data_IF_769998712392
#
_entry.id   IF_769998712392
#
_cell.length_a   1.000
_cell.length_b   1.000
_cell.length_c   1.000
_cell.angle_alpha   90.00
_cell.angle_beta   90.00
_cell.angle_gamma   90.00
#
_symmetry.space_group_name_H-M   'P 1'
#
loop_
_entity.id
_entity.type
_entity.pdbx_description
1 polymer ?
#
# COMPACT_ATOMS: atom_id res chain seq x y z
N UNK A 1 -42.83 10.46 27.28
CA UNK A 1 -42.70 10.88 28.60
C UNK A 1 -42.40 11.59 28.96
N UNK A 2 -42.90 13.16 29.58
CA UNK A 2 -42.34 14.05 30.66
C UNK A 2 -41.06 14.65 30.00
N UNK A 3 -41.52 15.52 29.56
CA UNK A 3 -41.37 17.41 29.96
C UNK A 3 -40.31 18.18 30.70
N UNK A 4 -40.12 19.43 30.22
CA UNK A 4 -39.57 20.12 30.96
C UNK A 4 -38.92 21.22 29.75
N UNK A 5 -38.90 22.34 29.30
CA UNK A 5 -39.74 23.78 29.45
C UNK A 5 -39.02 24.86 29.89
N UNK A 6 -38.59 25.80 29.98
CA UNK A 6 -38.66 27.32 29.93
C UNK A 6 -37.64 27.89 31.21
N UNK A 7 -37.46 29.08 31.16
CA UNK A 7 -36.66 29.92 30.47
C UNK A 7 -35.82 31.34 31.05
N UNK A 8 -35.26 32.13 30.40
CA UNK A 8 -35.77 33.73 30.85
C UNK A 8 -34.56 34.71 31.71
N UNK A 9 -33.57 35.44 31.29
CA UNK A 9 -33.49 36.10 32.16
C UNK A 9 -32.65 37.28 31.65
N UNK A 10 -32.90 38.16 31.67
CA UNK A 10 -32.49 39.67 31.38
C UNK A 10 -31.71 40.43 31.85
N UNK A 11 -31.05 41.26 31.50
CA UNK A 11 -30.29 42.40 32.41
C UNK A 11 -29.38 43.66 31.49
N UNK A 12 -30.11 44.28 30.78
CA UNK A 12 -29.99 45.57 30.38
C UNK A 12 -29.49 46.51 32.12
N UNK A 13 -27.53 46.87 31.95
CA UNK A 13 -27.01 48.26 32.08
C UNK A 13 -26.29 48.93 31.47
N UNK A 14 -26.47 49.89 30.59
CA UNK A 14 -25.91 51.38 30.96
C UNK A 14 -25.07 51.82 31.26
N UNK A 15 -24.61 52.54 30.16
CA UNK A 15 -23.70 53.89 30.08
C UNK A 15 -23.29 54.60 31.51
N UNK A 16 -22.16 55.21 31.69
CA UNK A 16 -21.73 56.71 31.65
C UNK A 16 -20.19 57.02 31.82
N UNK A 17 -20.14 58.31 31.26
CA UNK A 17 -19.67 59.38 30.49
C UNK A 17 -18.54 59.38 32.12
N UNK A 18 -17.65 60.34 31.38
CA UNK A 18 -16.50 61.11 32.20
C UNK A 18 -15.23 60.25 33.15
N UNK A 19 -14.07 61.11 32.73
CA UNK A 19 -13.75 62.67 32.06
C UNK A 19 -11.97 62.32 32.03
N UNK A 20 -11.41 62.99 31.12
CA UNK A 20 -10.42 63.53 30.75
C UNK A 20 -9.19 63.58 31.77
N UNK A 21 -8.07 63.39 30.96
CA UNK A 21 -6.62 64.26 31.06
C UNK A 21 -5.97 64.12 32.32
N UNK A 22 -5.02 63.21 32.40
CA UNK A 22 -2.94 64.09 32.58
C UNK A 22 -2.65 62.83 32.96
N UNK A 23 -1.54 62.24 32.50
CA UNK A 23 -0.03 62.19 32.77
C UNK A 23 0.84 61.88 31.99
N UNK A 24 1.45 62.35 30.41
CA UNK A 24 2.70 62.81 30.06
C UNK A 24 3.76 61.40 30.94
N UNK A 25 4.47 60.40 30.58
CA UNK A 25 5.65 60.23 30.72
C UNK A 25 5.74 58.60 30.09
N UNK A 26 6.77 58.42 29.02
CA UNK A 26 7.20 57.03 28.28
C UNK A 26 7.50 57.88 26.56
N UNK A 27 7.35 58.41 26.29
CA UNK A 27 8.25 59.12 24.72
C UNK A 27 9.01 59.02 24.77
N UNK A 28 9.79 57.76 24.28
CA UNK A 28 11.38 57.33 23.84
C UNK A 28 11.28 55.97 23.42
N UNK A 29 10.63 55.16 24.22
CA UNK A 29 11.05 53.45 23.53
C UNK A 29 10.10 52.93 22.76
N UNK A 30 8.81 53.32 22.17
CA UNK A 30 8.09 52.82 21.49
C UNK A 30 7.95 52.53 19.85
N UNK A 31 8.53 54.40 19.37
CA UNK A 31 9.24 54.32 18.29
C UNK A 31 10.12 53.19 17.46
N UNK A 32 10.54 52.80 18.49
CA UNK A 32 11.94 52.07 17.46
C UNK A 32 11.38 50.43 17.39
N UNK A 33 10.29 49.93 17.59
CA UNK A 33 9.70 48.53 17.63
C UNK A 33 8.94 48.83 16.69
N UNK A 34 8.46 49.75 16.25
CA UNK A 34 7.24 49.51 15.45
C UNK A 34 8.12 49.88 13.62
N UNK A 35 9.13 49.61 13.37
CA UNK A 35 9.73 49.90 12.38
C UNK A 35 10.21 48.40 12.03
N UNK A 36 10.61 47.89 12.40
CA UNK A 36 10.87 46.69 12.37
C UNK A 36 9.97 45.21 11.95
N UNK A 37 8.64 45.56 11.82
CA UNK A 37 7.50 44.39 11.89
C UNK A 37 7.19 45.07 10.25
N UNK A 38 7.58 45.70 9.78
CA UNK A 38 7.39 46.14 8.03
C UNK A 38 8.17 44.90 7.03
N UNK A 39 8.70 44.01 7.26
CA UNK A 39 9.45 43.02 6.99
C UNK A 39 8.93 41.57 6.97
N UNK A 40 7.71 41.59 7.53
CA UNK A 40 6.78 40.43 7.10
C UNK A 40 6.48 40.55 5.77
N UNK A 41 7.05 39.91 4.78
CA UNK A 41 6.97 39.86 3.61
C UNK A 41 6.18 38.88 3.56
N UNK A 42 4.57 38.95 3.09
CA UNK A 42 3.25 38.81 2.76
C UNK A 42 3.84 37.65 1.58
N UNK A 43 3.92 36.70 2.34
CA UNK A 43 3.95 35.05 1.29
C UNK A 43 3.02 35.20 0.37
N UNK A 44 3.19 35.91 -1.07
CA UNK A 44 2.08 35.75 -1.89
C UNK A 44 1.88 34.09 -2.29
N UNK A 45 0.94 33.97 -1.32
CA UNK A 45 0.14 32.35 -1.34
C UNK A 45 -0.55 32.84 -2.93
N UNK A 46 -0.33 32.87 -3.64
CA UNK A 46 -0.82 32.61 -5.12
C UNK A 46 -1.83 31.64 -4.74
N UNK A 47 -2.80 31.90 -5.00
CA UNK A 47 -4.49 31.36 -5.08
C UNK A 47 -4.55 31.45 -6.22
N UNK A 48 -3.87 30.35 -7.25
CA UNK A 48 -3.98 30.13 -8.47
C UNK A 48 -5.35 29.47 -8.31
N UNK A 49 -6.66 28.83 -8.63
CA UNK A 49 -7.53 28.48 -8.74
C UNK A 49 -6.93 26.98 -9.45
N UNK A 50 -7.04 26.48 -8.85
CA UNK A 50 -6.27 24.92 -8.93
C UNK A 50 -7.55 24.06 -9.51
N UNK A 51 -7.73 22.83 -10.06
CA UNK A 51 -8.94 21.89 -10.68
C UNK A 51 -8.14 20.75 -9.53
N UNK A 52 -9.77 19.85 -9.08
CA UNK A 52 -9.20 18.66 -8.76
C UNK A 52 -8.87 17.98 -9.92
N UNK A 53 -7.70 16.90 -9.60
CA UNK A 53 -8.25 15.68 -10.56
C UNK A 53 -9.64 14.53 -10.98
N UNK A 54 -9.39 14.60 -12.11
CA UNK A 54 -10.52 13.24 -12.34
C UNK A 54 -9.99 11.97 -11.96
N UNK A 55 -10.62 10.60 -12.01
CA UNK A 55 -10.00 9.60 -11.76
C UNK A 55 -11.37 8.81 -12.18
N UNK A 56 -11.71 8.17 -13.07
CA UNK A 56 -12.75 7.66 -13.63
C UNK A 56 -12.40 5.89 -13.42
N UNK A 57 -13.06 4.77 -13.28
CA UNK A 57 -12.67 3.30 -13.27
C UNK A 57 -13.95 2.64 -13.87
N UNK A 58 -13.47 2.16 -14.92
CA UNK A 58 -15.06 0.89 -15.45
C UNK A 58 -14.15 -0.53 -15.15
N UNK A 59 -15.24 -1.41 -15.25
CA UNK A 59 -14.31 -2.99 -15.11
C UNK A 59 -15.21 -3.36 -16.35
N UNK A 60 -15.21 -4.20 -16.99
CA UNK A 60 -15.75 -5.24 -18.14
C UNK A 60 -15.16 -6.32 -17.98
N UNK A 61 -16.60 -7.23 -18.03
CA UNK A 61 -15.96 -9.09 -17.65
C UNK A 61 -15.93 -9.75 -19.55
N UNK A 62 -14.10 -10.21 -19.74
CA UNK A 62 -14.56 -10.14 -21.22
C UNK A 62 -14.29 -11.39 -21.04
N UNK A 63 -14.33 -12.32 -20.57
CA UNK A 63 -14.23 -13.66 -20.32
C UNK A 63 -13.88 -14.52 -18.82
N UNK A 64 -14.80 -15.53 -18.30
CA UNK A 64 -14.68 -16.41 -17.38
C UNK A 64 -13.22 -15.83 -16.41
N UNK A 65 -13.24 -15.37 -15.39
CA UNK A 65 -12.12 -14.69 -14.46
C UNK A 65 -10.84 -13.84 -14.96
N UNK A 66 -11.43 -13.25 -16.45
CA UNK A 66 -10.65 -12.21 -17.49
C UNK A 66 -11.53 -11.19 -17.11
N UNK A 67 -10.81 -9.61 -16.58
CA UNK A 67 -11.53 -8.36 -16.35
C UNK A 67 -10.69 -7.33 -17.83
N UNK A 68 -11.35 -6.34 -18.80
CA UNK A 68 -10.71 -5.57 -18.98
C UNK A 68 -11.14 -4.44 -17.65
N UNK A 69 -10.03 -3.11 -17.23
CA UNK A 69 -10.04 -2.62 -16.41
C UNK A 69 -9.79 -0.99 -17.12
N UNK A 70 -10.36 -0.31 -17.53
CA UNK A 70 -10.14 0.83 -18.06
C UNK A 70 -10.73 2.40 -17.24
N UNK A 71 -10.34 3.07 -17.42
CA UNK A 71 -10.55 4.35 -17.28
C UNK A 71 -10.33 6.15 -17.93
N UNK A 72 -10.72 7.24 -17.73
CA UNK A 72 -10.29 8.62 -17.57
C UNK A 72 -10.01 9.31 -16.87
N UNK A 73 -8.56 10.10 -17.36
CA UNK A 73 -8.39 10.70 -16.19
C UNK A 73 -7.82 12.34 -16.51
N UNK A 74 -7.56 13.38 -16.09
CA UNK A 74 -6.70 14.53 -16.36
C UNK A 74 -5.49 14.34 -15.66
N UNK A 75 -4.99 13.32 -15.09
CA UNK A 75 -3.26 13.18 -15.13
C UNK A 75 -2.05 13.62 -16.27
N UNK A 76 -1.01 13.49 -16.10
CA UNK A 76 -0.01 13.91 -16.92
C UNK A 76 0.17 12.51 -17.16
N UNK A 77 0.37 12.70 -19.11
CA UNK A 77 0.56 11.47 -20.04
C UNK A 77 2.01 10.71 -19.23
N UNK A 78 2.22 9.60 -19.52
CA UNK A 78 2.98 8.67 -18.92
C UNK A 78 2.99 8.57 -17.26
N UNK A 79 1.91 8.99 -16.95
CA UNK A 79 1.86 8.68 -15.25
C UNK A 79 1.42 7.07 -15.46
N UNK A 80 1.75 6.17 -14.00
CA UNK A 80 1.52 5.00 -14.14
C UNK A 80 0.32 4.82 -12.68
N UNK A 81 -0.60 3.80 -13.43
CA UNK A 81 -1.10 3.35 -11.99
C UNK A 81 -1.06 1.89 -11.75
N UNK A 82 -1.12 1.92 -10.51
CA UNK A 82 -1.44 0.51 -9.90
C UNK A 82 -2.32 0.15 -9.97
N UNK A 83 -2.77 -1.51 -10.32
CA UNK A 83 -4.16 -1.90 -11.09
C UNK A 83 -4.06 -2.96 -9.93
N UNK A 84 -4.99 -3.04 -9.18
CA UNK A 84 -5.45 -4.73 -8.29
C UNK A 84 -6.84 -5.08 -8.42
N UNK A 85 -7.43 -6.27 -8.40
CA UNK A 85 -8.46 -6.83 -7.98
C UNK A 85 -7.97 -7.76 -6.54
N UNK A 86 -8.93 -6.89 -5.74
CA UNK A 86 -9.01 -8.11 -3.71
C UNK A 86 -10.25 -8.60 -3.58
N UNK A 87 -9.90 -9.51 -3.16
CA UNK A 87 -11.34 -10.20 -2.81
C UNK A 87 -11.23 -10.33 -0.88
N UNK A 88 -11.90 -9.66 -0.07
CA UNK A 88 -11.94 -9.83 1.03
C UNK A 88 -12.09 -11.56 1.56
N UNK A 89 -11.52 -11.81 2.76
CA UNK A 89 -11.77 -13.32 3.05
C UNK A 89 -12.24 -13.25 4.58
N UNK A 90 -13.05 -13.87 4.91
CA UNK A 90 -13.59 -14.09 6.52
C UNK A 90 -13.05 -15.50 7.12
N UNK A 91 -12.17 -15.40 8.30
CA UNK A 91 -12.58 -16.63 8.83
C UNK A 91 -13.98 -17.47 9.33
N UNK A 92 -13.67 -18.64 8.47
CA UNK A 92 -15.00 -19.54 9.32
C UNK A 92 -14.41 -20.78 10.29
N UNK A 93 -15.17 -20.68 11.40
CA UNK A 93 -14.75 -21.30 12.25
C UNK A 93 -14.91 -20.82 13.66
N UNK A 94 -14.95 -21.65 14.89
CA UNK A 94 -15.16 -20.88 17.11
C UNK A 94 -14.12 -20.00 16.62
N UNK A 95 -12.92 -19.92 15.72
CA UNK A 95 -12.06 -18.49 15.85
C UNK A 95 -13.13 -16.87 15.96
N UNK A 96 -13.63 -17.24 14.53
CA UNK A 96 -14.86 -16.08 14.73
C UNK A 96 -15.19 -15.29 15.66
N UNK A 97 -15.23 -16.33 16.83
CA UNK A 97 -16.30 -15.50 18.08
C UNK A 97 -15.09 -14.27 18.78
N UNK A 98 -14.02 -13.82 18.27
CA UNK A 98 -13.28 -13.16 18.53
C UNK A 98 -13.80 -11.62 17.46
N UNK A 99 -14.71 -10.71 18.36
CA UNK A 99 -15.37 -9.67 17.73
C UNK A 99 -14.02 -8.62 17.43
N UNK A 100 -13.29 -9.37 17.30
CA UNK A 100 -11.89 -8.16 16.93
C UNK A 100 -10.78 -8.94 15.83
N UNK A 101 -11.66 -10.24 14.96
CA UNK A 101 -10.56 -10.58 14.32
C UNK A 101 -10.94 -9.29 12.49
N UNK A 102 -10.13 -9.09 12.73
CA UNK A 102 -9.74 -7.80 11.35
C UNK A 102 -9.83 -9.31 9.69
N UNK A 103 -11.09 -8.72 8.93
CA UNK A 103 -11.35 -9.38 7.76
C UNK A 103 -9.76 -9.47 6.93
N UNK A 104 -9.17 -10.65 6.63
CA UNK A 104 -8.37 -11.06 5.54
C UNK A 104 -8.40 -10.23 4.17
N UNK A 105 -7.33 -10.63 3.36
CA UNK A 105 -7.83 -10.20 2.03
C UNK A 105 -6.57 -11.04 0.67
N UNK A 106 -7.19 -11.19 -0.03
CA UNK A 106 -6.26 -11.58 -0.73
C UNK A 106 -6.44 -10.53 -2.54
N UNK A 107 -4.56 -10.50 -2.79
CA UNK A 107 -4.84 -9.74 -4.44
C UNK A 107 -4.48 -11.07 -5.38
N UNK A 108 -6.10 -10.90 -6.14
CA UNK A 108 -6.20 -11.54 -7.08
C UNK A 108 -5.34 -11.61 -8.32
N UNK A 109 -5.08 -10.50 -8.42
CA UNK A 109 -4.58 -10.18 -9.79
C UNK A 109 -3.60 -8.54 -9.63
N UNK A 110 -2.72 -8.34 -9.78
CA UNK A 110 -2.05 -6.70 -10.11
C UNK A 110 -1.39 -6.42 -11.36
N UNK A 111 -1.66 -5.40 -11.90
CA UNK A 111 -0.99 -5.13 -13.13
C UNK A 111 -0.80 -3.58 -12.79
N UNK A 112 -0.30 -2.94 -13.56
CA UNK A 112 0.49 -1.48 -13.92
C UNK A 112 -0.50 -1.32 -15.67
N UNK A 113 -0.87 0.00 -15.49
CA UNK A 113 -1.13 1.02 -16.31
C UNK A 113 -0.88 2.19 -16.54
N UNK A 114 -0.59 2.57 -17.99
CA UNK A 114 -0.25 4.02 -18.31
C UNK A 114 -1.01 4.83 -18.48
N UNK A 115 -1.32 6.18 -18.34
CA UNK A 115 -2.29 7.16 -18.46
C UNK A 115 -1.18 7.82 -20.04
N UNK A 116 -2.56 7.69 -21.21
CA UNK A 116 -2.20 7.74 -22.16
C UNK A 116 -3.39 8.98 -22.74
N UNK A 117 -3.02 10.55 -23.35
CA UNK A 117 -3.84 11.04 -23.43
C UNK A 117 -5.18 10.95 -22.81
N UNK A 118 -5.48 11.58 -21.56
CA UNK A 118 -5.96 11.19 -20.38
C UNK A 118 -6.91 9.84 -20.35
N UNK A 119 -6.59 8.41 -20.98
CA UNK A 119 -6.99 7.68 -20.52
C UNK A 119 -5.93 6.35 -20.25
N UNK A 120 -6.48 5.57 -19.60
CA UNK A 120 -5.89 4.20 -19.01
C UNK A 120 -6.35 2.65 -19.40
N UNK A 121 -6.10 1.53 -19.60
CA UNK A 121 -6.75 0.36 -19.73
C UNK A 121 -5.42 -0.75 -19.20
N UNK A 122 -5.99 -1.52 -18.63
CA UNK A 122 -5.45 -2.69 -18.39
C UNK A 122 -6.35 -3.89 -18.26
N UNK A 123 -5.80 -5.27 -18.38
CA UNK A 123 -6.32 -6.81 -18.26
C UNK A 123 -5.63 -7.15 -17.09
N UNK A 124 -6.86 -7.53 -15.87
CA UNK A 124 -6.47 -8.87 -14.92
C UNK A 124 -7.12 -10.31 -15.06
N UNK A 125 -6.23 -11.06 -14.72
CA UNK A 125 -7.01 -12.39 -14.56
C UNK A 125 -6.83 -12.73 -13.58
N UNK A 126 -8.13 -12.65 -12.66
CA UNK A 126 -8.46 -12.89 -11.67
C UNK A 126 -8.08 -14.65 -10.89
N UNK A 127 -8.85 -15.74 -11.71
CA UNK A 127 -8.07 -17.00 -12.12
C UNK A 127 -7.01 -17.67 -12.73
N UNK A 128 -6.43 -18.23 -12.07
CA UNK A 128 -5.30 -19.60 -12.45
C UNK A 128 -5.42 -20.66 -12.44
N UNK A 129 -5.05 -21.28 -13.39
CA UNK A 129 -5.06 -23.09 -13.00
C UNK A 129 -3.66 -23.54 -12.28
N UNK A 130 -4.56 -24.26 -11.12
CA UNK A 130 -3.85 -25.28 -10.26
C UNK A 130 -3.22 -26.57 -11.08
N UNK A 131 -2.44 -27.18 -10.28
CA UNK A 131 -1.31 -28.45 -11.22
C UNK A 131 -2.17 -29.57 -11.07
N UNK A 132 -3.72 -29.68 -10.55
CA UNK A 132 -4.88 -30.59 -11.15
C UNK A 132 -5.64 -29.99 -12.09
N UNK A 133 -5.42 -28.59 -13.06
CA UNK A 133 -6.04 -28.64 -14.05
C UNK A 133 -7.34 -27.71 -13.89
N UNK A 134 -7.81 -27.53 -12.45
CA UNK A 134 -8.76 -26.48 -12.21
C UNK A 134 -8.55 -25.49 -11.84
N UNK A 135 -9.58 -24.25 -12.52
CA UNK A 135 -9.60 -23.01 -12.02
C UNK A 135 -9.58 -22.61 -10.52
N UNK A 136 -8.64 -21.88 -10.27
CA UNK A 136 -8.92 -21.26 -9.06
C UNK A 136 -8.24 -19.79 -8.90
N UNK A 137 -8.95 -19.33 -7.74
CA UNK A 137 -7.89 -17.92 -6.84
C UNK A 137 -7.02 -18.11 -6.40
N UNK A 138 -6.14 -17.35 -6.32
CA UNK A 138 -4.74 -16.94 -5.29
C UNK A 138 -5.19 -17.95 -4.08
N UNK A 139 -6.33 -17.23 -3.33
CA UNK A 139 -6.16 -17.56 -2.04
C UNK A 139 -6.69 -19.22 -1.99
N UNK A 140 -7.45 -20.03 -2.84
CA UNK A 140 -8.15 -21.18 -2.78
C UNK A 140 -6.84 -21.90 -2.86
N UNK A 141 -5.35 -21.46 -3.25
CA UNK A 141 -4.31 -22.59 -3.59
C UNK A 141 -3.32 -22.47 -2.13
N UNK A 142 -3.34 -20.91 -1.35
CA UNK A 142 -2.74 -20.88 -0.17
C UNK A 142 -3.74 -21.30 0.83
N UNK A 143 -4.76 -21.40 1.21
CA UNK A 143 -5.78 -22.14 1.68
C UNK A 143 -5.38 -23.30 2.05
N UNK A 144 -5.56 -24.20 1.11
CA UNK A 144 -4.87 -25.90 1.61
C UNK A 144 -3.65 -25.67 1.29
N UNK A 145 -2.56 -24.74 1.20
CA UNK A 145 -1.34 -24.93 1.48
C UNK A 145 -1.10 -24.77 3.02
N UNK A 146 -1.85 -24.12 3.28
CA UNK A 146 -1.61 -23.54 4.91
C UNK A 146 -2.61 -24.30 5.78
N UNK A 147 -3.84 -24.93 5.31
CA UNK A 147 -4.99 -25.24 6.15
C UNK A 147 -5.68 -24.37 6.67
N UNK A 148 -5.90 -23.22 5.97
CA UNK A 148 -7.12 -22.40 6.59
C UNK A 148 -8.19 -22.71 6.43
N UNK A 149 -9.50 -22.06 7.13
CA UNK A 149 -10.91 -22.22 6.77
C UNK A 149 -11.09 -20.59 6.16
N UNK A 150 -10.90 -19.97 5.33
CA UNK A 150 -11.78 -18.88 4.95
C UNK A 150 -12.72 -18.83 4.01
N UNK A 151 -13.73 -17.99 4.05
CA UNK A 151 -15.02 -17.69 3.53
C UNK A 151 -14.93 -16.05 2.43
N UNK A 152 -14.78 -16.32 1.07
CA UNK A 152 -14.75 -15.52 0.91
C UNK A 152 -16.26 -14.58 0.38
N UNK A 153 -15.63 -13.21 0.49
CA UNK A 153 -16.25 -12.44 -0.01
C UNK A 153 -17.02 -12.51 -1.28
N UNK A 154 -18.17 -11.87 -1.43
CA UNK A 154 -19.22 -12.46 -2.95
C UNK A 154 -18.67 -11.37 -4.16
N UNK A 155 -18.22 -10.50 -3.62
CA UNK A 155 -18.10 -9.03 -4.17
C UNK A 155 -16.00 -8.58 -4.33
N UNK A 156 -15.86 -8.37 -5.77
CA UNK A 156 -14.37 -8.20 -5.77
C UNK A 156 -14.10 -7.02 -5.73
N UNK A 157 -12.87 -6.13 -5.24
CA UNK A 157 -12.45 -4.74 -5.21
C UNK A 157 -11.70 -4.26 -6.48
N UNK A 158 -12.19 -3.72 -8.06
CA UNK A 158 -10.88 -3.25 -8.02
C UNK A 158 -10.50 -2.04 -7.62
N UNK A 159 -9.03 -1.52 -7.69
CA UNK A 159 -8.10 -0.88 -7.24
C UNK A 159 -7.78 -0.26 -8.70
N UNK A 160 -7.59 1.19 -8.59
CA UNK A 160 -6.31 2.06 -8.76
C UNK A 160 -5.54 2.92 -8.28
N UNK A 161 -4.34 2.36 -8.12
CA UNK A 161 -3.64 3.69 -7.10
C UNK A 161 -2.51 4.10 -8.34
N UNK A 162 -2.52 5.53 -7.56
CA UNK A 162 -1.55 6.17 -7.18
C UNK A 162 -0.19 5.86 -6.42
N UNK A 163 1.03 5.44 -6.40
CA UNK A 163 1.71 4.96 -5.32
C UNK A 163 1.42 4.27 -4.66
N UNK A 164 1.50 3.07 -4.73
CA UNK A 164 1.05 1.96 -4.20
C UNK A 164 1.83 0.99 -2.61
N UNK A 165 2.67 2.04 -2.81
CA UNK A 165 4.51 1.43 -1.81
C UNK A 165 5.36 0.97 -2.97
N UNK A 166 6.05 1.67 -3.22
CA UNK A 166 7.37 1.47 -3.74
C UNK A 166 7.99 2.58 -4.82
N UNK A 167 9.13 2.20 -5.86
CA UNK A 167 10.30 3.56 -6.58
C UNK A 167 9.17 3.79 -7.53
N UNK A 168 7.93 4.06 -8.00
CA UNK A 168 7.76 4.32 -9.20
C UNK A 168 6.99 5.58 -9.49
N UNK A 169 6.77 6.30 -8.39
CA UNK A 169 6.73 7.67 -8.36
C UNK A 169 6.15 8.48 -7.06
N UNK A 170 7.57 9.06 -6.35
CA UNK A 170 6.69 9.67 -5.16
C UNK A 170 5.71 10.78 -5.34
N UNK A 171 4.38 10.84 -4.20
CA UNK A 171 3.35 11.52 -4.64
C UNK A 171 3.60 13.19 -4.37
N UNK A 172 4.94 13.32 -3.64
CA UNK A 172 5.15 14.82 -3.77
C UNK A 172 6.15 15.08 -5.48
N UNK A 173 6.62 14.34 -6.19
CA UNK A 173 7.01 14.51 -7.20
C UNK A 173 5.78 14.93 -8.38
N UNK A 174 5.11 14.20 -8.30
CA UNK A 174 3.84 13.84 -8.55
C UNK A 174 2.60 15.66 -8.52
N UNK A 175 3.22 15.66 -6.95
CA UNK A 175 2.13 17.00 -6.84
C UNK A 175 2.61 18.07 -7.47
N UNK A 176 4.38 18.10 -7.54
CA UNK A 176 4.88 19.21 -8.51
C UNK A 176 4.09 19.15 -9.92
N UNK A 177 4.14 18.27 -10.40
CA UNK A 177 3.66 18.34 -12.09
C UNK A 177 2.59 18.73 -12.01
N UNK A 178 1.52 18.17 -11.40
CA UNK A 178 0.13 18.93 -11.04
C UNK A 178 -0.04 20.14 -10.86
N UNK A 179 1.05 20.58 -9.79
CA UNK A 179 0.41 22.19 -9.94
C UNK A 179 1.14 22.89 -10.84
N UNK A 180 2.27 22.58 -11.66
CA UNK A 180 2.29 22.89 -12.84
C UNK A 180 1.58 22.93 -13.88
N UNK A 181 0.33 22.19 -14.04
CA UNK A 181 -0.87 22.29 -14.72
C UNK A 181 -2.04 22.72 -13.91
N UNK A 182 -1.65 23.08 -12.78
CA UNK A 182 -3.53 23.96 -12.14
C UNK A 182 -3.97 22.72 -11.72
N UNK A 183 -3.22 21.41 -11.34
CA UNK A 183 -3.98 20.63 -10.92
C UNK A 183 -3.85 19.92 -9.09
N UNK A 184 -4.63 19.58 -8.97
CA UNK A 184 -4.41 19.52 -7.17
C UNK A 184 -5.47 17.82 -6.93
N UNK A 185 -4.74 17.00 -6.05
CA UNK A 185 -5.42 15.66 -5.49
C UNK A 185 -6.57 16.05 -4.27
N UNK A 186 -7.57 16.12 -5.04
CA UNK A 186 -8.95 16.37 -4.43
C UNK A 186 -9.09 15.05 -2.80
N UNK A 187 -9.58 15.63 -1.75
CA UNK A 187 -9.72 14.77 -0.85
C UNK A 187 -10.41 13.52 -1.07
N UNK A 188 -11.22 13.73 -2.35
CA UNK A 188 -11.94 12.06 -2.05
C UNK A 188 -11.44 10.88 -2.77
N UNK A 189 -10.40 11.05 -3.43
CA UNK A 189 -9.17 9.93 -3.81
C UNK A 189 -7.92 9.86 -3.26
N UNK A 190 -8.12 10.67 -1.85
CA UNK A 190 -6.62 10.90 -0.53
C UNK A 190 -6.82 9.89 0.06
N UNK A 191 -6.05 8.61 0.30
CA UNK A 191 -6.25 7.88 1.38
C UNK A 191 -4.89 7.78 2.21
N UNK A 192 -5.18 7.59 3.54
CA UNK A 192 -3.87 7.92 4.55
C UNK A 192 -3.31 6.14 4.36
N UNK A 193 -2.17 6.07 3.72
CA UNK A 193 -1.50 4.32 4.47
C UNK A 193 -1.22 4.17 6.33
N UNK A 194 -1.26 3.05 6.76
CA UNK A 194 -0.84 2.72 8.56
C UNK A 194 0.63 4.05 8.86
N UNK A 195 1.47 3.96 7.58
CA UNK A 195 2.41 4.37 8.07
C UNK A 195 2.50 6.10 8.07
N UNK A 196 1.27 6.44 7.51
CA UNK A 196 0.56 7.99 7.81
C UNK A 196 1.44 8.39 6.53
N UNK A 197 1.78 7.34 5.19
CA UNK A 197 1.80 8.19 3.88
C UNK A 197 0.62 7.95 3.27
N UNK A 198 0.13 9.35 2.18
CA UNK A 198 -0.87 9.55 1.70
C UNK A 198 -0.68 9.22 0.57
N UNK A 199 -1.61 7.97 -0.21
CA UNK A 199 -1.89 8.34 -1.25
C UNK A 199 -2.77 7.98 -2.34
N UNK A 200 -3.20 7.89 -3.38
CA UNK A 200 -4.35 8.21 -4.30
C UNK A 200 -4.95 7.17 -4.59
N UNK A 201 -6.25 7.14 -4.83
CA UNK A 201 -6.89 6.09 -4.92
C UNK A 201 -8.09 6.27 -4.97
N UNK A 202 -8.82 5.12 -6.07
CA UNK A 202 -10.16 4.86 -6.70
C UNK A 202 -10.43 3.49 -6.35
N UNK A 203 -11.81 2.91 -6.09
CA UNK A 203 -12.20 1.66 -6.31
C UNK A 203 -13.17 1.53 -6.89
N UNK A 204 -13.78 0.21 -7.20
CA UNK A 204 -15.20 -0.07 -7.37
C UNK A 204 -15.34 -1.82 -7.44
N UNK A 205 -16.55 -1.57 -6.43
CA UNK A 205 -16.86 -2.81 -6.02
C UNK A 205 -17.73 -3.69 -7.36
N UNK A 206 -17.30 -5.14 -7.06
CA UNK A 206 -18.20 -5.67 -8.25
C UNK A 206 -18.35 -7.47 -8.27
N UNK A 207 -19.50 -7.51 -8.05
CA UNK A 207 -20.00 -9.17 -8.04
C UNK A 207 -18.97 -10.18 -9.00
N UNK A 208 -18.38 -10.78 -8.36
CA UNK A 208 -17.37 -12.22 -9.30
C UNK A 208 -17.23 -13.47 -8.91
N UNK A 209 -18.45 -14.13 -9.10
CA UNK A 209 -18.37 -15.37 -9.16
C UNK A 209 -17.33 -16.25 -9.07
N UNK A 210 -17.23 -17.36 -8.10
CA UNK A 210 -15.86 -18.25 -8.14
C UNK A 210 -15.91 -18.77 -9.31
N UNK A 211 -14.39 -19.56 -9.51
CA UNK A 211 -13.90 -20.43 -10.15
C UNK A 211 -14.52 -21.72 -10.41
N UNK A 212 -15.24 -21.37 -11.69
CA UNK A 212 -15.91 -22.90 -11.96
C UNK A 212 -15.46 -23.60 -13.08
N UNK A 213 -15.25 -25.22 -13.39
CA UNK A 213 -14.82 -25.80 -14.37
C UNK A 213 -13.18 -25.76 -14.24
N UNK A 214 -12.58 -26.28 -15.28
CA UNK A 214 -11.07 -27.11 -15.65
C UNK A 214 -10.55 -27.18 -16.97
N UNK A 215 -9.37 -27.05 -17.02
CA UNK A 215 -8.06 -26.39 -18.29
C UNK A 215 -7.50 -27.79 -18.25
N UNK A 216 -6.54 -28.02 -19.09
CA UNK A 216 -5.20 -28.55 -19.42
C UNK A 216 -4.62 -28.02 -18.37
N UNK A 217 -3.73 -28.96 -17.46
CA UNK A 217 -2.45 -28.51 -16.48
C UNK A 217 -2.21 -27.66 -16.89
N UNK A 218 -1.17 -26.89 -16.03
CA UNK A 218 0.21 -26.13 -16.82
C UNK A 218 1.47 -27.40 -16.80
N UNK A 219 1.72 -27.50 -17.91
CA UNK A 219 2.80 -28.82 -17.69
C UNK A 219 4.00 -27.57 -16.98
N UNK A 220 4.60 -28.12 -16.09
CA UNK A 220 5.80 -27.97 -15.51
C UNK A 220 6.79 -28.18 -15.99
N UNK A 221 7.78 -27.08 -16.92
CA UNK A 221 8.98 -27.49 -17.65
C UNK A 221 10.10 -27.34 -16.92
N UNK A 222 10.96 -28.18 -17.36
CA UNK A 222 12.28 -28.40 -16.15
C UNK A 222 13.39 -26.90 -15.79
N UNK A 223 12.59 -25.90 -17.08
CA UNK A 223 12.56 -24.72 -17.07
C UNK A 223 12.34 -23.89 -15.71
N UNK A 224 10.95 -24.43 -15.33
CA UNK A 224 10.43 -23.57 -14.58
C UNK A 224 10.39 -24.14 -13.10
N UNK A 225 11.86 -25.33 -12.94
CA UNK A 225 12.38 -25.73 -11.78
C UNK A 225 13.68 -25.41 -11.63
N UNK A 226 14.00 -25.01 -10.67
CA UNK A 226 15.45 -24.16 -10.04
C UNK A 226 15.92 -23.46 -11.61
N UNK A 227 15.31 -22.80 -12.32
CA UNK A 227 16.22 -22.16 -12.85
C UNK A 227 16.60 -23.24 -14.55
N UNK A 228 15.95 -24.15 -15.16
CA UNK A 228 16.06 -25.30 -15.73
C UNK A 228 17.43 -26.43 -14.82
N UNK A 229 17.37 -26.48 -13.56
CA UNK A 229 18.64 -27.22 -13.22
C UNK A 229 17.92 -28.55 -12.41
N UNK A 230 16.30 -28.50 -12.37
CA UNK A 230 15.65 -29.73 -12.01
C UNK A 230 16.09 -29.94 -10.47
N UNK A 231 16.03 -31.20 -10.18
CA UNK A 231 15.85 -31.73 -8.54
C UNK A 231 17.36 -31.80 -7.90
N UNK A 232 17.81 -30.81 -7.73
CA UNK A 232 19.32 -31.00 -7.33
C UNK A 232 19.61 -31.38 -5.58
N UNK A 233 18.29 -32.45 -5.04
CA UNK A 233 18.66 -32.74 -3.93
C UNK A 233 18.52 -34.38 -4.86
N UNK A 234 18.64 -34.71 -5.58
CA UNK A 234 19.09 -36.14 -6.11
C UNK A 234 20.74 -36.11 -6.89
N UNK A 235 21.70 -35.87 -5.91
CA UNK A 235 23.20 -35.22 -5.95
C UNK A 235 22.97 -37.26 -5.66
N UNK A 236 23.53 -37.81 -6.83
CA UNK A 236 23.97 -39.92 -6.77
C UNK A 236 25.12 -39.09 -5.73
N UNK A 237 25.21 -40.00 -4.83
CA UNK A 237 25.83 -40.19 -3.28
C UNK A 237 27.14 -40.35 -3.95
N UNK A 238 28.04 -39.68 -2.96
CA UNK A 238 29.41 -39.57 -2.95
C UNK A 238 29.84 -40.59 -3.55
N UNK A 239 30.71 -40.92 -4.64
CA UNK A 239 31.46 -41.68 -5.43
C UNK A 239 32.56 -42.31 -4.32
N UNK A 240 32.44 -43.85 -4.24
CA UNK A 240 32.78 -44.05 -3.29
C UNK A 240 34.89 -43.99 -2.90
N UNK A 241 35.66 -43.03 -2.24
CA UNK A 241 36.70 -42.97 -1.96
C UNK A 241 37.55 -43.65 -2.57
N UNK A 242 38.30 -43.96 -3.53
CA UNK A 242 39.19 -45.02 -3.88
C UNK A 242 40.25 -45.43 -2.99
N UNK A 243 40.74 -44.14 -2.53
CA UNK A 243 42.02 -44.11 -1.41
C UNK A 243 41.41 -44.61 -0.14
N UNK A 244 41.87 -45.81 0.00
CA UNK A 244 42.24 -45.84 2.08
C UNK A 244 43.21 -44.95 2.35
N UNK A 245 42.88 -43.54 3.39
CA UNK A 245 43.41 -43.21 3.91
C UNK A 245 43.71 -43.70 4.90
N UNK A 246 45.37 -44.08 4.73
CA UNK A 246 46.06 -44.46 6.00
C UNK A 246 46.18 -43.79 6.76
N UNK A 247 45.48 -43.52 8.48
CA UNK A 247 45.82 -43.30 9.31
C UNK A 247 46.78 -43.34 10.06
N UNK A 248 48.16 -42.59 10.30
CA UNK A 248 49.20 -42.80 10.92
C UNK A 248 48.47 -43.84 12.20
N UNK A 249 49.45 -44.89 12.79
CA UNK A 249 49.22 -45.65 14.16
C UNK A 249 49.92 -45.17 15.21
N UNK A 250 50.33 -43.71 15.10
CA UNK A 250 50.57 -43.02 16.42
C UNK A 250 50.46 -41.52 15.67
N UNK A 251 49.82 -40.75 16.67
CA UNK A 251 49.98 -39.36 17.09
C UNK A 251 51.71 -38.54 16.81
N UNK A 252 52.02 -38.23 15.15
CA UNK A 252 53.23 -37.15 15.52
C UNK A 252 52.95 -36.05 16.59
N UNK A 253 53.91 -36.06 17.32
CA UNK A 253 53.91 -35.14 17.80
C UNK A 253 55.11 -34.21 17.68
N UNK A 254 55.42 -33.79 16.46
CA UNK A 254 56.76 -32.71 16.53
C UNK A 254 56.38 -31.27 16.60
N UNK A 255 55.18 -31.43 17.49
CA UNK A 255 54.42 -30.21 18.03
C UNK A 255 55.68 -29.50 19.03
N UNK A 256 56.38 -28.12 18.98
CA UNK A 256 57.18 -27.26 19.89
C UNK A 256 56.35 -27.46 21.17
N UNK A 257 57.47 -27.66 22.09
CA UNK A 257 57.23 -27.40 23.39
C UNK A 257 55.98 -26.58 24.22
N UNK A 258 55.03 -26.77 24.51
CA UNK A 258 54.51 -25.18 24.78
C UNK A 258 55.26 -24.88 26.38
N UNK A 259 54.15 -22.89 26.17
CA UNK A 259 55.43 -22.49 27.30
C UNK A 259 55.00 -23.19 28.66
N UNK A 260 53.61 -23.67 29.39
CA UNK A 260 53.73 -23.87 29.89
C UNK A 260 54.65 -25.56 31.14
N UNK A 261 55.56 -26.00 29.87
CA UNK A 261 56.62 -27.00 29.97
C UNK A 261 57.39 -26.40 30.38
N UNK A 262 57.66 -25.16 29.89
CA UNK A 262 59.47 -24.54 30.02
C UNK A 262 59.97 -24.22 31.88
N UNK A 263 58.80 -24.61 32.40
CA UNK A 263 59.31 -23.81 33.76
C UNK A 263 59.29 -25.25 34.78
N UNK A 264 59.56 -26.48 34.51
CA UNK A 264 59.79 -27.37 34.97
C UNK A 264 61.47 -27.49 35.29
#
# INVERSE_FOLDING_TARGET
MLLSVLPFGDRLRSLNHRSVRAILQTGAVVATVLLTSQFCQQGQFSLVPAHDIELQLTVTSEAPGAFAIAGRTNLPDNTRLAIAAVRYLEPSGPVAISSEAKPSYSILAYQTAVVTKGEWQTQLKLWQVAEDGRYREPWQIEQETLKLNLEPSEDVIFLATLNPVGKVEQLPALEQQLRAKKLKVGGKYLYTAADGQQYVQIHRAQPVALPTGNTRPVTTRPEDLNGGWGERYLMPGEPPNPYALEQPAARQTDAPMRREEFLR
#
